data_IF_118201371974
#
_entry.id   IF_118201371974
#
_cell.length_a   1.000
_cell.length_b   1.000
_cell.length_c   1.000
_cell.angle_alpha   90.00
_cell.angle_beta   90.00
_cell.angle_gamma   90.00
#
_symmetry.space_group_name_H-M   'P 1'
#
loop_
_entity.id
_entity.type
_entity.pdbx_description
1 polymer ?
#
# COMPACT_ATOMS: atom_id res chain seq x y z
N UNK A 1 -63.89 -5.88 -22.18
CA UNK A 1 -62.97 -7.79 -21.90
C UNK A 1 -61.76 -7.72 -23.41
N UNK A 2 -60.57 -6.95 -22.38
CA UNK A 2 -59.86 -8.24 -21.84
C UNK A 2 -59.30 -9.14 -23.12
N UNK A 3 -58.11 -8.68 -23.27
CA UNK A 3 -56.92 -9.67 -23.07
C UNK A 3 -55.46 -9.79 -23.56
N UNK A 4 -54.97 -9.13 -23.03
CA UNK A 4 -52.87 -9.29 -23.51
C UNK A 4 -52.40 -8.14 -24.77
N UNK A 5 -51.83 -6.84 -24.25
CA UNK A 5 -50.92 -6.61 -23.39
C UNK A 5 -50.24 -8.05 -22.93
N UNK A 6 -48.48 -7.28 -24.21
CA UNK A 6 -47.25 -7.38 -23.49
C UNK A 6 -46.51 -8.15 -24.44
N UNK A 7 -46.34 -7.17 -25.36
CA UNK A 7 -44.59 -7.59 -26.01
C UNK A 7 -43.83 -6.23 -25.82
N UNK A 8 -43.25 -6.12 -24.67
CA UNK A 8 -41.92 -4.90 -24.22
C UNK A 8 -40.92 -5.67 -25.02
N UNK A 9 -40.19 -5.01 -25.88
CA UNK A 9 -38.92 -5.30 -26.22
C UNK A 9 -38.35 -3.74 -26.91
N UNK A 10 -38.09 -3.26 -25.32
CA UNK A 10 -36.69 -1.84 -25.62
C UNK A 10 -35.63 -3.00 -25.43
N UNK A 11 -34.58 -2.53 -25.72
CA UNK A 11 -33.41 -2.77 -25.68
C UNK A 11 -32.81 -2.24 -25.24
N UNK A 12 -32.03 -2.48 -23.32
CA UNK A 12 -31.09 -2.13 -22.79
C UNK A 12 -29.90 -2.43 -23.07
N UNK A 13 -29.38 -0.75 -22.89
CA UNK A 13 -27.71 -0.84 -23.06
C UNK A 13 -26.52 -1.47 -22.79
N UNK A 14 -25.88 -2.01 -23.45
CA UNK A 14 -24.30 -3.04 -22.61
C UNK A 14 -23.74 -1.59 -22.12
N UNK A 15 -23.70 -2.06 -20.58
CA UNK A 15 -22.84 -1.59 -19.92
C UNK A 15 -21.91 -2.94 -19.70
N UNK A 16 -21.60 -2.81 -20.14
CA UNK A 16 -19.61 -3.87 -19.99
C UNK A 16 -18.71 -3.37 -19.02
N UNK A 17 -19.01 -3.27 -17.63
CA UNK A 17 -17.93 -2.67 -16.70
C UNK A 17 -16.79 -3.80 -16.86
N UNK A 18 -16.13 -3.48 -17.39
CA UNK A 18 -14.95 -4.36 -17.18
C UNK A 18 -14.28 -3.39 -15.76
N UNK A 19 -14.78 -3.86 -14.38
CA UNK A 19 -14.31 -4.01 -13.52
C UNK A 19 -12.63 -4.69 -13.58
N UNK A 20 -11.91 -4.10 -13.40
CA UNK A 20 -10.57 -4.77 -12.72
C UNK A 20 -10.68 -5.71 -11.70
N UNK A 21 -10.91 -6.76 -11.79
CA UNK A 21 -10.66 -7.63 -10.47
C UNK A 21 -9.51 -6.72 -9.69
N UNK A 22 -9.28 -6.28 -8.62
CA UNK A 22 -8.67 -5.95 -7.52
C UNK A 22 -8.82 -7.68 -7.05
N UNK A 23 -7.64 -8.00 -7.70
CA UNK A 23 -6.84 -9.51 -7.06
C UNK A 23 -6.16 -9.08 -5.78
N UNK A 24 -6.98 -8.22 -4.49
CA UNK A 24 -6.52 -8.63 -3.37
C UNK A 24 -5.92 -10.11 -2.79
N UNK A 25 -4.74 -9.89 -3.16
CA UNK A 25 -3.88 -11.08 -2.66
C UNK A 25 -3.48 -10.39 -1.37
N UNK A 26 -4.19 -10.63 0.07
CA UNK A 26 -3.55 -9.99 1.23
C UNK A 26 -2.11 -11.03 1.46
N UNK A 27 -1.19 -10.14 1.51
CA UNK A 27 0.24 -10.95 1.55
C UNK A 27 0.42 -10.03 3.17
N UNK A 28 -0.10 -10.99 3.76
CA UNK A 28 -0.09 -10.07 5.95
C UNK A 28 1.13 -9.65 5.80
N UNK A 29 2.20 -10.28 5.53
CA UNK A 29 3.26 -10.52 5.67
C UNK A 29 3.95 -8.92 5.38
N UNK A 30 3.38 -8.68 4.21
CA UNK A 30 4.11 -6.94 3.47
C UNK A 30 2.97 -6.03 4.51
N UNK A 31 1.97 -6.27 4.83
CA UNK A 31 1.14 -5.20 5.71
C UNK A 31 1.80 -5.19 7.08
N UNK A 32 1.78 -6.17 7.64
CA UNK A 32 2.41 -6.06 9.05
C UNK A 32 4.33 -5.46 8.84
N UNK A 33 4.97 -5.92 7.83
CA UNK A 33 6.03 -5.43 7.89
C UNK A 33 5.82 -3.45 7.73
N UNK A 34 4.83 -3.13 6.55
CA UNK A 34 4.38 -1.69 6.64
C UNK A 34 4.66 -0.87 7.78
N UNK A 35 3.25 -2.14 8.41
CA UNK A 35 3.13 -1.54 9.67
C UNK A 35 3.96 -1.69 10.72
N UNK A 36 5.11 -2.26 11.05
CA UNK A 36 5.86 -2.65 11.73
C UNK A 36 7.19 -1.12 11.06
N UNK A 37 7.38 -0.76 9.99
CA UNK A 37 8.28 0.52 9.66
C UNK A 37 7.34 1.76 10.25
N UNK A 38 6.37 1.79 10.13
CA UNK A 38 5.30 3.14 10.39
C UNK A 38 5.45 2.74 11.60
N UNK A 39 5.32 1.92 12.59
CA UNK A 39 5.43 2.02 14.27
C UNK A 39 6.95 2.61 14.80
N UNK A 40 7.71 2.10 13.98
CA UNK A 40 9.19 2.57 14.24
C UNK A 40 9.68 3.84 14.32
N UNK A 41 8.83 4.72 13.36
CA UNK A 41 9.22 6.03 12.76
C UNK A 41 8.30 6.68 13.73
N UNK A 42 6.72 6.12 13.91
CA UNK A 42 5.91 7.20 15.01
C UNK A 42 6.61 7.15 16.21
N UNK A 43 7.03 5.57 16.53
CA UNK A 43 7.49 5.71 18.14
C UNK A 43 8.83 6.46 18.46
N UNK A 44 9.47 6.23 17.72
CA UNK A 44 11.27 6.91 17.27
C UNK A 44 11.01 8.35 18.06
N UNK A 45 12.14 9.22 18.81
CA UNK A 45 12.48 10.35 18.55
C UNK A 45 12.75 11.17 17.91
N UNK A 46 12.70 11.81 17.33
CA UNK A 46 13.26 13.09 16.48
C UNK A 46 14.82 13.07 16.74
N UNK A 47 15.40 12.82 17.54
CA UNK A 47 16.95 12.69 18.04
C UNK A 47 17.47 11.09 17.92
N UNK A 48 16.73 10.25 18.00
CA UNK A 48 17.04 9.23 17.64
C UNK A 48 16.81 8.92 16.19
N UNK A 49 16.00 9.59 15.29
CA UNK A 49 15.39 9.24 13.74
C UNK A 49 16.87 10.46 13.00
N UNK A 50 17.29 11.17 13.96
CA UNK A 50 18.44 11.88 12.99
C UNK A 50 19.80 11.56 13.43
N UNK A 51 20.16 10.68 14.71
CA UNK A 51 21.07 9.79 14.54
C UNK A 51 20.99 8.20 13.76
N UNK A 52 19.90 7.82 13.43
CA UNK A 52 19.98 6.92 12.81
C UNK A 52 20.53 7.29 11.18
N UNK A 53 19.59 8.25 10.75
CA UNK A 53 20.05 8.74 9.69
C UNK A 53 21.65 8.98 9.51
N UNK A 54 22.22 9.64 10.21
CA UNK A 54 23.28 9.73 9.99
C UNK A 54 24.43 8.41 10.00
N UNK A 55 24.06 7.28 10.94
CA UNK A 55 24.67 6.27 10.63
C UNK A 55 24.88 5.31 9.52
N UNK A 56 25.90 5.06 9.36
CA UNK A 56 25.93 4.19 7.73
C UNK A 56 24.71 3.33 8.10
N UNK A 57 24.03 2.72 7.01
CA UNK A 57 22.67 1.13 7.39
C UNK A 57 23.41 0.21 7.54
N UNK A 58 23.17 -0.15 8.99
CA UNK A 58 23.00 -1.39 9.49
C UNK A 58 22.50 -2.43 8.34
N UNK A 59 23.55 -3.80 8.72
CA UNK A 59 23.31 -4.55 7.50
C UNK A 59 22.01 -5.33 7.82
N UNK A 60 20.62 -5.39 6.95
CA UNK A 60 19.56 -6.10 6.97
C UNK A 60 19.85 -7.49 7.06
N UNK A 61 18.84 -7.71 7.96
CA UNK A 61 18.10 -9.38 8.30
C UNK A 61 17.83 -9.47 7.21
N UNK A 62 18.07 -10.61 7.39
CA UNK A 62 17.36 -12.43 6.05
C UNK A 62 15.75 -11.60 5.36
N UNK A 63 14.99 -11.82 6.67
CA UNK A 63 13.24 -11.38 6.38
C UNK A 63 13.37 -9.94 6.07
N UNK A 64 13.95 -8.85 5.95
CA UNK A 64 13.75 -8.01 5.36
C UNK A 64 14.46 -8.25 3.95
N UNK A 65 15.52 -8.33 3.61
CA UNK A 65 15.97 -9.30 1.86
C UNK A 65 15.08 -9.86 1.68
N UNK A 66 14.37 -10.71 2.01
CA UNK A 66 13.40 -11.55 1.27
C UNK A 66 12.24 -10.67 1.21
N UNK A 67 11.97 -9.53 2.20
CA UNK A 67 10.78 -8.96 1.64
C UNK A 67 10.70 -7.93 0.46
N UNK A 68 12.00 -6.95 0.31
CA UNK A 68 12.73 -6.71 -0.55
C UNK A 68 12.91 -7.36 -1.83
N UNK A 69 13.32 -8.23 -1.65
CA UNK A 69 13.34 -9.55 -2.70
C UNK A 69 11.45 -9.50 -4.07
N UNK A 70 10.88 -9.56 -2.78
CA UNK A 70 9.60 -9.80 -3.26
C UNK A 70 9.10 -7.88 -4.13
N UNK A 71 9.11 -7.11 -2.99
CA UNK A 71 8.80 -6.15 -3.65
C UNK A 71 9.60 -5.37 -4.99
N UNK A 72 10.71 -5.80 -5.44
CA UNK A 72 11.41 -5.51 -6.37
C UNK A 72 10.89 -6.75 -7.71
N UNK A 73 10.16 -8.03 -7.24
CA UNK A 73 9.58 -8.89 -8.30
C UNK A 73 7.82 -8.18 -8.71
N UNK A 74 7.34 -7.86 -7.71
CA UNK A 74 6.18 -7.15 -7.99
C UNK A 74 6.00 -5.85 -7.65
N UNK A 75 5.30 -5.08 -8.86
CA UNK A 75 5.42 -4.02 -8.94
C UNK A 75 4.09 -3.43 -7.69
N UNK A 76 2.91 -4.17 -7.78
CA UNK A 76 1.86 -3.60 -7.22
C UNK A 76 1.86 -4.07 -6.00
N UNK A 77 2.64 -5.15 -5.15
CA UNK A 77 3.18 -5.33 -3.99
C UNK A 77 4.13 -3.93 -3.75
N UNK A 78 4.86 -3.58 -4.64
CA UNK A 78 5.91 -2.46 -4.34
C UNK A 78 5.22 -0.95 -3.84
N UNK A 79 3.98 -0.71 -4.74
CA UNK A 79 3.35 0.12 -5.06
C UNK A 79 2.54 -0.12 -3.59
N UNK A 80 1.62 -0.79 -3.22
CA UNK A 80 1.00 -0.76 -2.19
C UNK A 80 2.01 -0.76 -0.57
N UNK A 81 2.97 -1.08 -0.91
CA UNK A 81 4.20 -1.22 0.41
C UNK A 81 4.47 0.26 0.43
N UNK A 82 4.63 1.14 -0.53
CA UNK A 82 4.94 2.32 -0.88
C UNK A 82 4.01 3.52 -0.26
N UNK A 83 2.95 3.21 -0.77
CA UNK A 83 1.71 4.15 -0.33
C UNK A 83 1.47 3.99 1.15
N UNK A 84 1.53 2.58 1.65
CA UNK A 84 1.16 2.64 3.37
C UNK A 84 2.27 3.43 4.48
N UNK A 85 3.35 3.26 3.80
CA UNK A 85 4.57 3.70 4.70
C UNK A 85 5.25 5.26 4.54
N UNK A 86 4.95 5.64 2.92
CA UNK A 86 5.20 6.93 2.22
C UNK A 86 4.86 7.87 3.53
N UNK A 87 3.58 8.26 3.22
CA UNK A 87 2.85 9.31 4.01
C UNK A 87 3.44 9.21 5.83
N UNK A 88 2.99 8.35 6.15
CA UNK A 88 3.06 8.66 7.43
C UNK A 88 4.61 8.75 8.34
N UNK A 89 5.70 8.29 7.62
CA UNK A 89 7.25 8.25 7.70
C UNK A 89 7.56 9.71 7.26
N UNK A 90 7.08 10.30 6.22
CA UNK A 90 7.75 11.20 5.67
C UNK A 90 7.44 12.51 6.81
N UNK A 91 6.19 12.40 6.95
CA UNK A 91 5.08 13.41 8.24
C UNK A 91 6.18 13.68 9.13
N UNK A 92 6.39 12.09 9.86
CA UNK A 92 7.45 12.10 11.19
C UNK A 92 8.45 12.85 10.96
N UNK A 93 9.01 12.58 9.90
CA UNK A 93 10.50 13.09 9.58
C UNK A 93 10.05 14.62 8.95
N UNK A 94 9.33 15.28 8.23
CA UNK A 94 8.90 16.46 8.21
C UNK A 94 9.05 17.40 9.85
N UNK A 95 8.25 16.74 10.09
CA UNK A 95 8.00 17.28 12.11
C UNK A 95 9.15 17.34 12.92
N UNK A 96 9.91 16.38 12.37
CA UNK A 96 11.62 16.30 12.96
C UNK A 96 12.46 17.02 12.36
N UNK A 97 11.89 17.68 11.08
CA UNK A 97 12.83 18.61 10.69
C UNK A 97 13.97 18.07 9.57
N UNK A 98 13.84 16.66 9.12
CA UNK A 98 14.75 15.51 8.68
C UNK A 98 14.26 15.94 7.27
N UNK A 99 13.27 16.26 7.02
CA UNK A 99 12.61 16.17 5.47
C UNK A 99 12.16 17.83 4.99
N UNK A 100 12.45 18.56 4.35
CA UNK A 100 12.16 20.09 3.93
C UNK A 100 10.66 19.76 3.27
#
# INVERSE_FOLDING_TARGET
MKRFALIVLAVAPLCAFNAPAVCAQPFPMIDQLAQKVVQKYQNSSCQQLAEERSQPRAPRGEMEQRAIAVLRSDQQMRMEFINRVAAPVANKLFECGLIP
#
